data_IF_912419728263
#
_entry.id   IF_912419728263
#
_cell.length_a   1.000
_cell.length_b   1.000
_cell.length_c   1.000
_cell.angle_alpha   90.00
_cell.angle_beta   90.00
_cell.angle_gamma   90.00
#
_symmetry.space_group_name_H-M   'P 1'
#
loop_
_entity.id
_entity.type
_entity.pdbx_description
1 polymer ?
#
# COMPACT_ATOMS: atom_id res chain seq x y z
N UNK A 1 8.50 -14.09 1.06
CA UNK A 1 8.94 -12.57 1.02
C UNK A 1 8.12 -11.93 2.21
N UNK A 2 9.15 -11.30 2.69
CA UNK A 2 8.31 -10.38 3.91
C UNK A 2 8.22 -9.17 3.27
N UNK A 3 7.26 -8.59 3.24
CA UNK A 3 6.43 -7.72 2.21
C UNK A 3 6.51 -6.62 2.57
N UNK A 4 7.18 -6.10 3.67
CA UNK A 4 6.09 -4.84 4.59
C UNK A 4 4.35 -5.38 4.65
N UNK A 5 3.94 -6.24 4.32
CA UNK A 5 2.30 -7.24 4.37
C UNK A 5 1.58 -6.28 2.91
N UNK A 6 2.52 -6.54 1.90
CA UNK A 6 2.10 -5.95 0.54
C UNK A 6 0.45 -7.20 0.22
N UNK A 7 0.36 -7.98 0.52
CA UNK A 7 -0.39 -9.08 0.16
C UNK A 7 -1.64 -8.94 1.35
N UNK A 8 -1.44 -8.60 2.39
CA UNK A 8 -2.60 -8.07 3.29
C UNK A 8 -3.24 -7.03 2.91
N UNK A 9 -2.45 -5.81 2.34
CA UNK A 9 -2.66 -4.92 1.95
C UNK A 9 -3.92 -5.17 0.33
N UNK A 10 -3.32 -5.92 -0.02
CA UNK A 10 -4.32 -6.42 -1.51
C UNK A 10 -5.49 -6.87 -1.48
N UNK A 11 -5.75 -7.88 0.22
CA UNK A 11 -6.71 -8.55 0.06
C UNK A 11 -7.48 -7.15 0.41
N UNK A 12 -7.36 -6.47 1.48
CA UNK A 12 -8.15 -5.75 2.00
C UNK A 12 -8.88 -4.10 1.37
N UNK A 13 -7.99 -4.25 -0.03
CA UNK A 13 -8.56 -3.50 -0.89
C UNK A 13 -9.21 -3.74 -1.87
N UNK A 14 -9.18 -5.00 -2.11
CA UNK A 14 -10.58 -6.08 -3.03
C UNK A 14 -11.16 -5.98 -2.07
N UNK A 15 -11.17 -6.22 -0.82
CA UNK A 15 -12.10 -6.43 -0.11
C UNK A 15 -13.58 -5.13 0.26
N UNK A 16 -12.70 -3.66 -0.84
CA UNK A 16 -13.64 -2.60 -0.24
C UNK A 16 -12.83 -1.64 0.94
N UNK A 17 -11.49 -1.92 1.29
CA UNK A 17 -10.77 -0.69 1.74
C UNK A 17 -10.41 0.41 0.81
N UNK A 18 -11.08 2.15 1.38
CA UNK A 18 -10.59 3.03 0.42
C UNK A 18 -9.10 3.30 0.69
N UNK A 19 -8.56 2.75 -0.52
CA UNK A 19 -6.95 3.55 0.36
C UNK A 19 -6.55 4.79 -0.97
N UNK A 20 -7.20 5.41 -1.09
CA UNK A 20 -7.44 7.23 -1.70
C UNK A 20 -7.33 8.36 -0.53
N UNK A 21 -8.19 7.25 0.73
CA UNK A 21 -8.69 8.05 2.00
C UNK A 21 -7.15 8.54 1.99
N UNK A 22 -6.86 9.61 2.65
CA UNK A 22 -5.89 10.49 3.39
C UNK A 22 -6.29 10.23 4.63
N UNK A 23 -4.94 10.13 5.73
CA UNK A 23 -4.80 10.41 7.24
C UNK A 23 -4.75 11.86 7.47
N UNK A 24 -4.47 12.46 8.55
CA UNK A 24 -4.56 13.27 9.57
C UNK A 24 -3.22 14.67 9.23
N UNK A 25 -2.46 13.86 8.32
CA UNK A 25 -0.88 14.56 7.83
C UNK A 25 -1.10 14.44 6.33
N UNK A 26 -2.68 14.29 5.68
CA UNK A 26 -2.37 14.65 4.50
C UNK A 26 -1.62 13.36 3.38
N UNK A 27 -1.71 12.29 3.94
CA UNK A 27 -1.05 10.90 3.26
C UNK A 27 -2.12 9.87 2.84
N UNK A 28 -1.77 9.26 1.48
CA UNK A 28 -2.71 7.95 1.51
C UNK A 28 -1.44 7.03 1.59
N UNK A 29 -2.42 5.54 1.66
CA UNK A 29 -1.60 4.63 2.10
C UNK A 29 0.07 4.38 1.74
N UNK A 30 0.23 4.67 0.42
CA UNK A 30 0.56 4.55 -0.73
C UNK A 30 1.70 5.57 -0.80
N UNK A 31 1.45 6.92 -0.11
CA UNK A 31 2.43 7.97 0.39
C UNK A 31 3.59 7.69 1.30
N UNK A 32 2.86 7.03 2.28
CA UNK A 32 3.21 6.89 3.82
C UNK A 32 4.77 6.24 3.34
N UNK A 33 5.97 6.06 4.57
CA UNK A 33 6.88 5.66 4.37
C UNK A 33 7.07 4.50 4.78
N UNK A 34 6.02 4.09 5.37
CA UNK A 34 6.35 2.44 6.19
C UNK A 34 7.07 1.86 6.80
N UNK A 35 7.72 0.96 6.38
CA UNK A 35 8.82 0.42 6.99
C UNK A 35 10.27 1.13 6.26
N UNK A 36 9.86 1.39 5.37
CA UNK A 36 10.99 2.59 4.77
C UNK A 36 11.52 1.37 3.48
N UNK A 37 12.95 2.32 2.92
CA UNK A 37 14.19 0.81 2.36
C UNK A 37 13.54 0.31 1.05
N UNK A 38 13.89 -0.70 0.75
CA UNK A 38 13.67 -1.72 -0.56
C UNK A 38 12.20 -2.62 -0.62
N UNK A 39 12.24 -2.36 0.86
CA UNK A 39 10.93 -3.32 0.96
C UNK A 39 9.70 -2.67 0.96
N UNK A 40 9.62 -1.61 1.64
CA UNK A 40 8.41 -0.35 1.27
C UNK A 40 8.12 -0.08 -0.49
N UNK A 41 8.79 -0.15 -1.08
CA UNK A 41 9.06 -0.29 -2.85
C UNK A 41 8.04 -0.80 -3.50
N UNK A 42 9.02 -2.31 -3.22
CA UNK A 42 8.76 -3.25 -3.55
C UNK A 42 7.13 -3.87 -3.07
N UNK A 43 6.79 -3.39 -2.25
CA UNK A 43 5.26 -3.91 -1.49
C UNK A 43 4.53 -2.69 -2.08
N UNK A 44 4.74 -1.32 -2.25
CA UNK A 44 3.91 -0.41 -3.30
C UNK A 44 3.86 -1.05 -4.58
N UNK A 45 4.77 -1.80 -4.94
CA UNK A 45 5.02 -1.75 -6.06
C UNK A 45 3.89 -3.27 -6.80
N UNK A 46 3.99 -4.00 -5.95
CA UNK A 46 2.90 -5.11 -5.95
C UNK A 46 1.80 -4.62 -5.90
N UNK A 47 1.15 -3.82 -5.07
CA UNK A 47 -0.05 -3.13 -5.02
C UNK A 47 -0.16 -2.92 -5.63
N UNK A 48 0.21 -1.73 -6.97
CA UNK A 48 0.39 -1.11 -8.03
C UNK A 48 -0.79 -2.10 -8.82
N UNK A 49 0.50 -3.41 -9.31
CA UNK A 49 0.58 -4.68 -9.73
C UNK A 49 -0.73 -5.34 -9.81
N UNK A 50 -1.38 -5.25 -8.58
CA UNK A 50 -2.76 -5.99 -8.46
C UNK A 50 -3.90 -5.38 -8.17
N UNK A 51 -3.46 -4.45 -8.06
CA UNK A 51 -5.19 -3.06 -7.94
C UNK A 51 -5.10 -2.28 -8.65
N UNK A 52 -4.19 -2.26 -9.72
CA UNK A 52 -3.57 -0.78 -10.65
C UNK A 52 -3.38 0.53 -9.59
N UNK A 53 -3.50 1.78 -10.63
CA UNK A 53 -2.97 2.60 -9.85
C UNK A 53 -4.44 3.86 -8.94
N UNK A 54 -3.93 3.84 -7.90
CA UNK A 54 -4.85 4.91 -7.16
C UNK A 54 -5.85 5.63 -7.58
#
# INVERSE_FOLDING_TARGET
MDSAHAEAAVVLINAGADRTRENLDEETPEAMEGVGGSEQRKARQYVIDSCGKP
#
